data_IF_916928830538
#
_entry.id   IF_916928830538
#
_cell.length_a   1.000
_cell.length_b   1.000
_cell.length_c   1.000
_cell.angle_alpha   90.00
_cell.angle_beta   90.00
_cell.angle_gamma   90.00
#
_symmetry.space_group_name_H-M   'P 1'
#
loop_
_entity.id
_entity.type
_entity.pdbx_description
1 polymer ?
#
# COMPACT_ATOMS: atom_id res chain seq x y z
N UNK A 1 -2.75 29.14 -15.07
CA UNK A 1 -2.27 29.85 -13.50
C UNK A 1 -4.15 29.55 -12.77
N UNK A 2 -4.32 28.54 -11.96
CA UNK A 2 -5.94 28.50 -11.02
C UNK A 2 -6.17 29.33 -10.86
N UNK A 3 -7.77 30.19 -11.01
CA UNK A 3 -7.53 30.83 -10.07
C UNK A 3 -8.12 31.41 -9.01
N UNK A 4 -8.65 32.20 -8.26
CA UNK A 4 -9.45 32.40 -6.24
C UNK A 4 -9.94 31.65 -6.03
N UNK A 5 -10.92 31.28 -7.16
CA UNK A 5 -12.03 30.23 -7.59
C UNK A 5 -11.64 28.84 -6.52
N UNK A 6 -10.36 28.67 -7.35
CA UNK A 6 -9.94 27.02 -7.22
C UNK A 6 -9.00 27.02 -5.66
N UNK A 7 -8.61 28.06 -5.58
CA UNK A 7 -7.52 27.99 -4.45
C UNK A 7 -9.13 27.84 -3.20
N UNK A 8 -9.75 29.11 -3.25
CA UNK A 8 -11.26 29.01 -1.94
C UNK A 8 -11.85 27.61 -2.03
N UNK A 9 -12.03 26.53 -3.01
CA UNK A 9 -12.64 25.16 -3.14
C UNK A 9 -11.13 24.27 -2.91
N UNK A 10 -10.29 24.64 -3.01
CA UNK A 10 -9.14 23.45 -1.90
C UNK A 10 -9.28 23.96 -0.47
N UNK A 11 -9.43 25.16 -0.01
CA UNK A 11 -9.54 25.71 1.49
C UNK A 11 -10.47 25.14 2.35
N UNK A 12 -11.75 24.60 1.37
CA UNK A 12 -13.27 24.26 1.69
C UNK A 12 -12.89 22.99 2.49
N UNK A 13 -11.76 22.05 1.82
CA UNK A 13 -11.54 20.66 1.76
C UNK A 13 -11.10 20.31 3.30
N UNK A 14 -12.15 19.95 3.95
CA UNK A 14 -11.54 19.48 5.84
C UNK A 14 -10.48 18.75 5.93
N UNK A 15 -9.34 19.43 6.37
CA UNK A 15 -7.93 18.99 6.55
C UNK A 15 -8.03 18.09 7.96
N UNK A 16 -8.78 17.55 8.38
CA UNK A 16 -9.00 16.71 9.36
C UNK A 16 -8.37 15.44 9.29
N UNK A 17 -7.86 14.80 10.46
CA UNK A 17 -6.94 13.64 10.31
C UNK A 17 -7.77 12.29 9.43
N UNK A 18 -8.82 12.40 10.27
CA UNK A 18 -10.05 11.90 9.79
C UNK A 18 -10.36 11.81 8.29
N UNK A 19 -10.78 12.93 7.87
CA UNK A 19 -10.90 13.06 6.13
C UNK A 19 -10.03 13.07 5.55
N UNK A 20 -8.45 13.33 6.37
CA UNK A 20 -6.99 12.96 5.44
C UNK A 20 -7.63 11.32 5.24
N UNK A 21 -7.40 10.48 6.01
CA UNK A 21 -7.45 9.40 6.65
C UNK A 21 -8.58 7.90 5.24
N UNK A 22 -9.54 9.09 5.26
CA UNK A 22 -10.61 8.65 4.99
C UNK A 22 -10.20 8.26 3.14
N UNK A 23 -9.54 9.87 2.62
CA UNK A 23 -9.14 9.78 1.24
C UNK A 23 -7.94 8.93 1.03
N UNK A 24 -7.20 8.78 1.74
CA UNK A 24 -6.26 8.21 1.48
C UNK A 24 -6.65 6.75 1.37
N UNK A 25 -7.54 6.20 1.85
CA UNK A 25 -8.67 4.78 1.92
C UNK A 25 -9.36 4.83 0.40
N UNK A 26 -9.96 5.91 0.25
CA UNK A 26 -11.00 6.00 -1.18
C UNK A 26 -9.57 5.80 -2.06
N UNK A 27 -8.62 6.78 -2.37
CA UNK A 27 -7.22 6.35 -3.35
C UNK A 27 -7.15 5.20 -3.40
N UNK A 28 -6.72 4.46 -2.12
CA UNK A 28 -6.12 2.99 -2.23
C UNK A 28 -6.66 1.84 -2.49
N UNK A 29 -8.10 2.16 -2.47
CA UNK A 29 -9.17 1.35 -3.20
C UNK A 29 -9.51 1.73 -4.70
N UNK A 30 -9.27 2.90 -5.23
CA UNK A 30 -9.68 2.77 -6.33
C UNK A 30 -8.59 2.54 -7.34
N UNK A 31 -7.18 2.81 -6.86
CA UNK A 31 -6.19 2.54 -7.27
C UNK A 31 -5.69 0.19 -7.36
N UNK A 32 -6.44 0.18 -6.32
CA UNK A 32 -6.50 -1.05 -5.91
C UNK A 32 -7.29 -2.00 -7.12
N UNK A 33 -8.64 -1.18 -7.34
CA UNK A 33 -9.44 -2.09 -8.36
C UNK A 33 -9.01 -1.42 -9.45
N UNK A 34 -8.55 -0.53 -9.98
CA UNK A 34 -8.02 -0.15 -11.49
C UNK A 34 -6.79 -1.11 -12.11
N UNK A 35 -6.08 -1.77 -10.47
CA UNK A 35 -5.18 -2.97 -11.32
C UNK A 35 -5.69 -4.12 -10.68
N UNK A 36 -7.09 -4.63 -10.38
CA UNK A 36 -7.31 -5.66 -10.66
C UNK A 36 -7.77 -5.95 -12.01
N UNK A 37 -8.41 -4.84 -12.32
CA UNK A 37 -9.75 -4.45 -14.09
C UNK A 37 -8.38 -4.70 -14.97
N UNK A 38 -7.01 -4.27 -14.63
CA UNK A 38 -5.92 -4.28 -15.42
C UNK A 38 -5.80 -6.09 -15.47
N UNK A 39 -5.16 -6.40 -14.62
CA UNK A 39 -4.59 -7.62 -14.09
C UNK A 39 -5.93 -9.01 -14.59
N UNK A 40 -6.98 -9.05 -14.97
CA UNK A 40 -8.38 -9.84 -15.05
C UNK A 40 -8.14 -11.06 -16.48
N UNK A 41 -7.50 -9.90 -17.55
CA UNK A 41 -7.39 -10.53 -18.41
C UNK A 41 -5.76 -10.65 -19.14
N UNK A 42 -4.68 -10.85 -17.88
CA UNK A 42 -3.77 -10.61 -17.87
C UNK A 42 -2.67 -12.01 -17.53
N UNK A 43 -1.47 -12.68 -17.72
CA UNK A 43 -0.58 -12.87 -17.55
C UNK A 43 0.53 -11.90 -16.63
N UNK A 44 0.56 -12.30 -15.22
CA UNK A 44 1.55 -11.49 -14.37
C UNK A 44 2.34 -12.57 -13.32
N UNK A 45 3.02 -11.96 -13.14
CA UNK A 45 4.13 -12.34 -11.80
C UNK A 45 4.07 -11.86 -10.37
N UNK A 46 4.13 -12.46 -9.24
CA UNK A 46 3.79 -11.77 -7.97
C UNK A 46 5.57 -11.81 -7.89
N UNK A 47 6.09 -10.65 -6.81
CA UNK A 47 7.18 -10.50 -6.20
C UNK A 47 6.54 -10.74 -4.69
N UNK A 48 7.17 -11.22 -3.64
CA UNK A 48 7.15 -11.11 -2.31
C UNK A 48 8.40 -10.71 -1.71
N UNK A 49 8.16 -9.65 -1.01
CA UNK A 49 9.29 -9.25 0.07
C UNK A 49 9.53 -9.01 0.79
N UNK A 50 10.30 -9.15 2.38
CA UNK A 50 10.24 -8.43 3.60
C UNK A 50 11.06 -7.25 3.93
N UNK A 51 10.30 -6.46 4.29
CA UNK A 51 11.01 -5.33 4.69
C UNK A 51 10.81 -5.06 6.40
N UNK A 52 12.05 -5.38 6.93
CA UNK A 52 12.44 -4.55 8.01
C UNK A 52 12.35 -3.43 8.41
N UNK A 53 11.49 -2.85 9.49
CA UNK A 53 11.73 -1.97 9.80
C UNK A 53 12.22 -1.55 11.27
N UNK A 54 13.05 -0.36 11.86
CA UNK A 54 14.03 -0.87 12.49
C UNK A 54 13.36 -0.88 14.23
N UNK A 55 12.14 -2.00 14.53
CA UNK A 55 11.99 -1.90 15.83
C UNK A 55 10.84 -3.55 15.56
N UNK A 56 11.93 -4.63 15.27
CA UNK A 56 11.24 -5.41 15.03
C UNK A 56 9.99 -6.04 14.59
N UNK A 57 8.97 -4.45 13.81
CA UNK A 57 7.81 -4.96 12.95
C UNK A 57 8.53 -4.76 11.26
N UNK A 58 8.04 -6.19 10.75
CA UNK A 58 8.28 -6.83 9.50
C UNK A 58 7.08 -6.58 8.63
N UNK A 59 7.33 -5.91 7.41
CA UNK A 59 6.29 -5.88 6.87
C UNK A 59 6.34 -6.93 5.31
N UNK A 60 5.39 -7.68 4.67
CA UNK A 60 5.46 -8.18 3.95
C UNK A 60 4.71 -7.90 2.56
N UNK A 61 5.67 -7.03 1.52
CA UNK A 61 5.45 -6.58 0.82
C UNK A 61 5.71 -7.35 -0.87
N UNK A 62 3.83 -7.37 -1.51
CA UNK A 62 4.01 -8.03 -3.35
C UNK A 62 3.85 -7.12 -3.97
N UNK A 63 4.58 -7.15 -4.90
CA UNK A 63 4.62 -6.60 -6.25
C UNK A 63 3.99 -7.14 -7.12
N UNK A 64 3.21 -6.82 -8.04
CA UNK A 64 2.59 -7.42 -9.42
C UNK A 64 3.51 -6.64 -10.45
N UNK A 65 4.43 -7.94 -11.24
CA UNK A 65 4.65 -7.08 -12.83
C UNK A 65 3.32 -8.01 -13.87
N UNK A 66 3.26 -7.06 -14.91
CA UNK A 66 2.20 -7.18 -15.92
C UNK A 66 2.67 -6.67 -17.27
N UNK A 67 2.42 -7.16 -18.46
CA UNK A 67 2.47 -6.23 -19.30
C UNK A 67 1.18 -5.72 -19.72
N UNK A 68 1.32 -3.85 -19.95
CA UNK A 68 0.50 -3.50 -20.46
C UNK A 68 0.96 -2.41 -21.74
N UNK A 69 1.34 -2.74 -22.63
CA UNK A 69 2.39 -1.73 -23.95
C UNK A 69 3.72 -2.21 -23.26
N UNK A 70 4.17 -1.79 -22.00
CA UNK A 70 5.25 -2.53 -21.80
C UNK A 70 5.57 -2.75 -20.24
N UNK A 71 6.26 -3.87 -19.88
CA UNK A 71 6.32 -3.88 -18.33
C UNK A 71 6.13 -3.08 -17.59
N UNK A 72 4.99 -3.51 -16.55
CA UNK A 72 4.54 -2.99 -15.65
C UNK A 72 4.88 -3.60 -14.05
N UNK A 73 5.48 -2.82 -12.87
CA UNK A 73 5.28 -3.39 -11.53
C UNK A 73 4.95 -2.53 -10.49
N UNK A 74 3.54 -2.60 -10.37
CA UNK A 74 2.74 -2.24 -8.96
C UNK A 74 2.44 -2.74 -7.55
N UNK A 75 2.27 -1.91 -6.40
CA UNK A 75 2.52 -2.37 -5.46
C UNK A 75 1.01 -3.14 -5.56
N UNK A 76 1.19 -4.38 -5.10
CA UNK A 76 -0.28 -5.56 -4.73
C UNK A 76 -0.60 -5.20 -2.76
N UNK A 77 0.08 -5.28 -2.17
CA UNK A 77 -0.51 -4.66 -0.82
C UNK A 77 1.00 -4.28 0.28
N UNK A 78 0.94 -4.11 1.12
CA UNK A 78 1.90 -3.85 2.32
C UNK A 78 0.98 -4.11 3.49
N UNK A 79 1.59 -5.17 4.41
CA UNK A 79 0.76 -5.50 5.76
C UNK A 79 2.08 -5.79 6.73
N UNK A 80 1.86 -5.50 7.66
CA UNK A 80 2.18 -6.14 8.76
C UNK A 80 2.57 -7.70 9.16
N UNK A 81 3.97 -7.96 9.56
CA UNK A 81 3.74 -9.45 9.76
C UNK A 81 4.36 -9.48 11.64
N UNK A 82 3.38 -10.41 12.01
CA UNK A 82 4.05 -10.71 13.36
C UNK A 82 4.55 -11.27 13.93
N UNK A 83 5.91 -11.47 14.00
CA UNK A 83 6.55 -12.47 14.30
C UNK A 83 6.51 -13.02 15.75
N UNK A 84 6.22 -13.94 16.08
CA UNK A 84 6.25 -14.84 17.53
C UNK A 84 7.58 -14.73 17.65
N UNK A 85 8.09 -14.24 18.76
CA UNK A 85 9.68 -14.90 19.09
C UNK A 85 9.30 -15.74 20.16
N UNK A 86 9.27 -17.07 19.36
CA UNK A 86 8.92 -18.35 20.44
C UNK A 86 10.20 -17.79 21.44
N UNK A 87 10.67 -17.60 22.32
CA UNK A 87 11.48 -17.54 23.83
C UNK A 87 11.99 -19.11 24.08
N UNK A 88 13.06 -19.02 23.42
CA UNK A 88 13.97 -20.59 23.53
C UNK A 88 14.19 -20.30 25.38
N UNK A 89 13.44 -20.55 26.14
CA UNK A 89 13.62 -21.41 27.33
C UNK A 89 15.25 -21.47 27.89
N UNK A 90 15.76 -21.01 27.94
CA UNK A 90 17.02 -21.87 28.12
C UNK A 90 17.01 -22.35 29.29
N UNK A 91 17.60 -24.20 29.11
CA UNK A 91 17.82 -24.88 29.84
C UNK A 91 18.49 -24.71 30.77
N UNK A 92 17.63 -24.61 31.91
CA UNK A 92 18.87 -24.56 33.49
C UNK A 92 18.82 -23.23 34.19
N UNK A 93 17.68 -23.31 34.98
CA UNK A 93 18.09 -22.23 36.53
C UNK A 93 17.75 -23.25 37.47
#
# INVERSE_FOLDING_TARGET
MFGDNFVKQLQSIPLSNDAVAHRIGDIAEDVQHQLFVKLCDRSFSIRLDVSTKSNNNAHLIAYVRFYDGMSATELLFCKPIYLKATEAKAPGS
#
